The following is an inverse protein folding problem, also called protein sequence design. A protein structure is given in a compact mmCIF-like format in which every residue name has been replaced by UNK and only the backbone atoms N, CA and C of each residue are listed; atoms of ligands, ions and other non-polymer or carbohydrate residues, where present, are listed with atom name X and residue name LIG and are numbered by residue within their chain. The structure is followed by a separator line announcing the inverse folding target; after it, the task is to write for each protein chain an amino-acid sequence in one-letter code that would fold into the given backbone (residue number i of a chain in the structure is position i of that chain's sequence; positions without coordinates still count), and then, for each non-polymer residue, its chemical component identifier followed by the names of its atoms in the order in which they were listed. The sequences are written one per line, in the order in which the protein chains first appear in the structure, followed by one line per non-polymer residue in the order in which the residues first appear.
data_IF_112807862531
#
_entry.id   IF_112807862531
#
_cell.length_a   1.000
_cell.length_b   1.000
_cell.length_c   1.000
_cell.angle_alpha   90.00
_cell.angle_beta   90.00
_cell.angle_gamma   90.00
#
_symmetry.space_group_name_H-M   'P 1'
#
loop_
_entity.id
_entity.type
_entity.pdbx_description
1 polymer ?
#
# COMPACT_ATOMS: atom_id res chain seq x y z
N UNK A 1 2.10 6.80 -2.87
CA UNK A 1 2.11 6.89 -4.68
C UNK A 1 0.86 7.14 -5.49
N UNK A 2 0.39 7.88 -6.15
CA UNK A 2 -1.21 8.46 -6.75
C UNK A 2 -0.73 7.90 -8.30
N UNK A 3 0.47 7.59 -8.95
CA UNK A 3 0.81 7.24 -10.16
C UNK A 3 1.32 5.76 -10.10
N UNK A 4 0.62 4.79 -10.80
CA UNK A 4 1.07 3.32 -11.04
C UNK A 4 1.42 3.05 -12.31
N UNK A 5 2.12 1.97 -12.60
CA UNK A 5 2.80 1.17 -13.47
C UNK A 5 2.31 -0.12 -13.83
N UNK A 6 1.66 -0.54 -14.57
CA UNK A 6 0.91 -1.89 -15.05
C UNK A 6 1.69 -2.40 -16.15
N UNK A 7 2.29 -1.70 -17.29
CA UNK A 7 2.12 -1.78 -18.82
C UNK A 7 3.45 -2.33 -18.48
N UNK A 8 4.73 -1.73 -18.05
CA UNK A 8 5.94 -1.52 -18.65
C UNK A 8 6.55 -3.76 -18.11
N UNK A 9 7.32 -4.07 -19.21
CA UNK A 9 7.70 -5.77 -18.85
C UNK A 9 8.21 -5.99 -17.34
N UNK A 10 7.68 -6.95 -16.91
CA UNK A 10 7.94 -7.25 -15.39
C UNK A 10 9.28 -7.86 -15.57
N UNK A 11 10.19 -7.15 -14.54
CA UNK A 11 11.78 -7.56 -14.06
C UNK A 11 12.17 -8.84 -13.54
N UNK A 12 10.97 -8.73 -12.82
CA UNK A 12 10.88 -10.82 -11.88
C UNK A 12 9.75 -11.16 -12.32
N UNK A 13 9.82 -12.40 -12.10
CA UNK A 13 8.47 -12.81 -11.78
C UNK A 13 8.16 -13.53 -10.70
N UNK A 14 9.50 -12.97 -9.52
CA UNK A 14 9.53 -13.66 -7.87
C UNK A 14 8.23 -12.54 -7.13
N UNK A 15 7.12 -13.02 -6.55
CA UNK A 15 6.67 -12.24 -5.67
C UNK A 15 5.75 -13.05 -4.56
N UNK A 16 5.39 -11.96 -3.58
CA UNK A 16 4.51 -12.45 -2.25
C UNK A 16 3.27 -11.95 -2.51
N UNK A 17 2.36 -12.81 -1.33
CA UNK A 17 0.87 -12.16 -1.29
C UNK A 17 0.75 -11.05 0.05
N UNK A 18 0.33 -9.90 -0.56
CA UNK A 18 0.06 -9.25 1.36
C UNK A 18 -0.31 -9.86 2.46
N UNK A 19 0.05 -9.36 3.64
CA UNK A 19 -0.04 -10.31 4.58
C UNK A 19 -1.17 -9.53 5.16
N UNK A 20 -1.81 -8.45 4.41
CA UNK A 20 -3.15 -8.06 5.44
C UNK A 20 -4.28 -7.56 4.85
N UNK A 21 -4.49 -8.60 3.17
CA UNK A 21 -6.07 -9.06 2.51
C UNK A 21 -7.10 -8.61 3.30
N UNK A 22 -6.80 -9.17 4.43
CA UNK A 22 -8.75 -9.55 5.15
C UNK A 22 -8.89 -7.75 5.47
N UNK A 23 -7.64 -7.50 5.92
CA UNK A 23 -8.23 -5.65 6.52
C UNK A 23 -8.62 -5.35 4.72
N UNK A 24 -7.84 -5.36 3.73
CA UNK A 24 -8.26 -4.44 2.55
C UNK A 24 -9.54 -5.35 2.08
N UNK A 25 -10.27 -6.19 2.28
CA UNK A 25 -11.17 -6.27 1.66
C UNK A 25 -12.73 -5.60 2.39
N UNK A 26 -12.14 -5.44 3.69
CA UNK A 26 -13.16 -4.71 4.78
C UNK A 26 -13.67 -3.29 3.73
N UNK A 27 -12.08 -2.70 3.50
CA UNK A 27 -11.99 -1.45 2.96
C UNK A 27 -12.31 -1.31 1.75
N UNK A 28 -11.99 -2.51 0.71
CA UNK A 28 -12.97 -2.52 -0.58
C UNK A 28 -14.46 -2.58 -0.93
N UNK A 29 -14.93 -3.43 0.53
CA UNK A 29 -16.21 -3.58 0.56
C UNK A 29 -16.89 -2.26 1.16
N UNK A 30 -16.19 -1.21 1.38
CA UNK A 30 -16.82 0.12 1.43
C UNK A 30 -16.52 0.89 0.97
N UNK A 31 -15.66 0.41 0.05
CA UNK A 31 -15.25 1.35 -1.48
C UNK A 31 -16.45 1.29 -2.44
N UNK A 32 -16.74 0.48 -2.60
CA UNK A 32 -17.64 -0.43 -3.48
C UNK A 32 -18.85 0.42 -3.12
N UNK A 33 -19.75 0.43 -2.43
CA UNK A 33 -20.73 1.03 -1.81
C UNK A 33 -20.54 2.79 -2.32
N UNK A 34 -19.34 3.25 -2.87
CA UNK A 34 -19.60 4.90 -3.33
C UNK A 34 -19.51 4.57 -4.63
N UNK A 35 -20.59 5.99 -4.94
CA UNK A 35 -20.49 6.21 -6.67
C UNK A 35 -19.41 7.16 -6.98
N UNK A 36 -19.24 6.94 -7.96
CA UNK A 36 -18.19 7.79 -9.00
C UNK A 36 -18.06 8.96 -8.31
N UNK A 37 -18.98 9.67 -8.44
CA UNK A 37 -19.41 11.03 -7.73
C UNK A 37 -19.18 11.32 -6.30
N UNK A 38 -19.52 10.50 -5.61
CA UNK A 38 -19.04 10.28 -4.05
C UNK A 38 -17.67 10.61 -4.35
N UNK A 39 -16.74 9.31 -4.86
CA UNK A 39 -15.08 9.49 -4.87
C UNK A 39 -14.49 10.00 -5.33
N UNK A 40 -15.07 11.10 -6.45
CA UNK A 40 -14.31 12.27 -6.95
C UNK A 40 -14.46 13.42 -6.16
N UNK A 41 -15.52 13.55 -4.94
CA UNK A 41 -15.97 14.55 -3.91
C UNK A 41 -14.57 14.26 -3.16
N UNK A 42 -14.67 13.51 -2.69
CA UNK A 42 -13.67 12.35 -1.64
C UNK A 42 -12.69 12.64 -1.52
N UNK A 43 -11.76 12.63 -2.74
CA UNK A 43 -10.58 12.29 -3.00
C UNK A 43 -10.53 13.61 -3.87
N UNK A 44 -10.75 14.61 -4.46
CA UNK A 44 -10.98 15.70 -5.13
C UNK A 44 -10.15 15.53 -6.69
N UNK A 45 -11.00 14.29 -7.26
CA UNK A 45 -10.50 13.96 -8.32
C UNK A 45 -11.48 14.27 -9.80
N UNK A 46 -10.81 14.45 -11.00
CA UNK A 46 -11.84 14.11 -11.97
C UNK A 46 -13.05 13.16 -12.10
N UNK A 47 -14.14 13.48 -12.69
CA UNK A 47 -15.15 12.01 -12.69
C UNK A 47 -14.19 11.21 -13.87
N UNK A 48 -13.57 11.37 -14.14
CA UNK A 48 -12.57 10.04 -15.47
C UNK A 48 -11.87 9.43 -14.02
N UNK A 49 -11.43 10.02 -13.66
CA UNK A 49 -10.47 9.52 -12.33
C UNK A 49 -11.46 8.68 -11.29
N UNK A 50 -12.76 9.28 -10.76
CA UNK A 50 -13.73 8.84 -9.95
C UNK A 50 -14.28 7.56 -10.98
N UNK A 51 -14.48 7.66 -12.21
CA UNK A 51 -14.87 6.19 -12.85
C UNK A 51 -13.81 5.21 -12.90
N UNK A 52 -12.69 5.89 -13.19
CA UNK A 52 -11.25 4.46 -13.48
C UNK A 52 -11.51 4.04 -12.02
N UNK A 53 -11.38 4.79 -10.91
CA UNK A 53 -11.33 3.82 -9.08
C UNK A 53 -12.49 3.26 -9.22
N UNK A 54 -13.70 3.36 -9.35
CA UNK A 54 -14.94 2.55 -8.94
C UNK A 54 -14.75 1.45 -9.61
N UNK A 55 -14.44 1.08 -10.95
CA UNK A 55 -14.24 0.02 -11.91
C UNK A 55 -13.06 -1.02 -10.97
N UNK A 56 -11.85 0.11 -10.60
CA UNK A 56 -11.19 -0.44 -9.62
C UNK A 56 -11.46 -1.34 -8.85
N UNK A 57 -12.21 -0.35 -7.72
CA UNK A 57 -12.84 -1.24 -6.57
C UNK A 57 -13.80 -2.53 -6.83
N UNK A 58 -14.39 -2.38 -8.03
CA UNK A 58 -15.38 -3.32 -8.57
C UNK A 58 -14.75 -4.66 -8.75
N UNK A 59 -13.45 -4.13 -9.56
CA UNK A 59 -12.61 -5.29 -9.65
C UNK A 59 -12.20 -5.95 -9.00
N UNK A 60 -11.48 -5.79 -8.19
CA UNK A 60 -10.69 -6.30 -6.99
C UNK A 60 -11.05 -7.36 -6.09
N UNK A 61 -10.50 -8.14 -6.33
CA UNK A 61 -10.46 -9.41 -5.19
C UNK A 61 -9.22 -10.08 -4.90
N UNK A 62 -8.77 -10.82 -3.78
CA UNK A 62 -7.79 -11.53 -2.75
C UNK A 62 -7.54 -12.35 -4.42
N UNK A 63 -6.49 -13.17 -3.74
CA UNK A 63 -6.24 -14.30 -4.52
C UNK A 63 -5.10 -13.60 -5.88
N UNK A 64 -4.00 -12.67 -5.65
CA UNK A 64 -3.45 -11.95 -6.72
C UNK A 64 -2.32 -12.97 -7.32
N UNK A 65 -2.60 -13.00 -8.82
CA UNK A 65 -1.55 -13.80 -9.69
C UNK A 65 -0.94 -12.47 -10.36
N UNK A 66 0.31 -12.78 -10.98
CA UNK A 66 0.90 -11.97 -11.94
C UNK A 66 0.01 -11.65 -13.33
N UNK A 67 -1.12 -11.91 -13.37
CA UNK A 67 -2.34 -11.73 -14.70
C UNK A 67 -2.97 -10.49 -14.23
N UNK A 68 -3.57 -10.56 -12.91
CA UNK A 68 -4.30 -9.64 -12.39
C UNK A 68 -3.80 -8.40 -11.41
N UNK A 69 -2.29 -8.70 -10.90
CA UNK A 69 -1.84 -7.72 -9.78
C UNK A 69 -0.12 -7.92 -10.12
N UNK A 70 0.59 -6.73 -9.48
CA UNK A 70 1.77 -6.14 -9.63
C UNK A 70 2.64 -6.22 -8.59
N UNK A 71 3.76 -6.80 -8.46
CA UNK A 71 4.62 -6.27 -6.97
C UNK A 71 4.68 -5.03 -6.69
N UNK A 72 4.43 -4.67 -5.59
CA UNK A 72 4.06 -3.07 -5.18
C UNK A 72 5.29 -2.24 -5.70
N UNK A 73 6.52 -2.69 -5.69
CA UNK A 73 8.12 -1.89 -5.88
C UNK A 73 8.22 -1.40 -7.27
N UNK A 74 7.09 -2.25 -8.14
CA UNK A 74 7.49 -2.20 -9.73
C UNK A 74 6.33 -1.46 -9.94
N UNK A 75 5.15 -1.54 -9.18
CA UNK A 75 3.81 -0.81 -9.65
C UNK A 75 3.65 0.20 -9.13
N UNK A 76 4.34 0.97 -8.08
CA UNK A 76 4.24 2.46 -7.82
C UNK A 76 5.24 3.15 -8.45
N UNK A 77 5.00 4.77 -9.23
CA UNK A 77 5.67 5.39 -10.09
C UNK A 77 5.49 6.96 -9.25
N UNK A 78 6.52 7.50 -9.06
CA UNK A 78 6.37 8.79 -8.68
C UNK A 78 8.08 9.08 -7.90
N UNK A 79 8.27 10.41 -7.82
CA UNK A 79 9.65 11.01 -7.42
C UNK A 79 10.61 9.76 -6.15
N UNK A 80 9.83 9.33 -5.28
CA UNK A 80 10.90 7.98 -4.50
C UNK A 80 10.78 7.04 -5.30
N UNK A 81 10.23 6.68 -5.95
CA UNK A 81 9.94 5.58 -6.88
C UNK A 81 11.30 5.81 -7.91
N UNK A 82 11.11 6.65 -8.67
CA UNK A 82 12.61 7.16 -9.73
C UNK A 82 13.67 7.33 -9.05
N UNK A 83 13.79 8.24 -7.89
CA UNK A 83 14.77 7.92 -7.00
C UNK A 83 15.64 6.45 -6.22
N UNK A 84 14.64 5.57 -6.29
CA UNK A 84 15.18 4.36 -5.82
C UNK A 84 15.60 4.09 -7.43
N UNK A 85 15.08 3.79 -8.57
CA UNK A 85 15.57 3.33 -9.20
C UNK A 85 15.49 2.22 -9.30
N UNK A 86 14.43 1.20 -9.41
CA UNK A 86 14.27 -0.22 -8.98
C UNK A 86 14.79 -1.14 -10.36
N UNK A 87 14.45 -0.25 -11.17
CA UNK A 87 14.93 -0.91 -12.47
C UNK A 87 16.43 -1.15 -12.57
N UNK A 88 17.30 -1.04 -11.78
CA UNK A 88 18.81 -0.82 -11.82
C UNK A 88 19.02 -2.25 -11.03
N UNK A 89 18.14 -2.81 -10.28
CA UNK A 89 18.33 -4.00 -8.84
C UNK A 89 18.41 -4.96 -9.77
N UNK A 90 19.13 -5.81 -9.03
CA UNK A 90 19.22 -7.29 -9.63
C UNK A 90 18.53 -8.36 -8.76
N UNK A 91 18.34 -9.53 -8.77
CA UNK A 91 17.40 -10.57 -8.19
C UNK A 91 17.88 -10.36 -6.55
N UNK A 92 19.31 -10.39 -6.19
CA UNK A 92 19.93 -10.10 -4.79
C UNK A 92 19.24 -8.83 -4.37
N UNK A 93 19.69 -7.31 -4.95
CA UNK A 93 19.29 -6.13 -4.57
C UNK A 93 17.44 -6.20 -3.95
N UNK A 94 16.85 -6.75 -5.24
CA UNK A 94 15.13 -7.53 -4.81
C UNK A 94 15.10 -7.75 -3.71
N UNK A 95 15.77 -9.02 -3.47
CA UNK A 95 15.94 -9.98 -2.19
C UNK A 95 16.21 -9.08 -1.07
N UNK A 96 17.09 -8.26 -0.66
CA UNK A 96 17.31 -7.44 0.15
C UNK A 96 16.50 -6.44 0.06
N UNK A 97 16.09 -5.81 -0.51
CA UNK A 97 14.40 -4.74 -0.63
C UNK A 97 13.42 -5.94 0.17
N UNK A 98 13.47 -6.69 0.04
CA UNK A 98 12.04 -7.46 0.77
C UNK A 98 12.24 -7.55 1.90
N UNK A 99 13.42 -7.80 2.19
CA UNK A 99 13.53 -7.64 3.90
C UNK A 99 13.51 -6.92 4.28
N UNK A 100 14.12 -5.79 4.10
CA UNK A 100 14.76 -4.25 4.93
C UNK A 100 13.52 -3.07 4.96
N UNK A 101 12.75 -3.21 2.93
CA UNK A 101 12.11 -2.16 3.42
C UNK A 101 10.43 -2.54 3.53
N UNK A 102 9.99 -1.29 3.94
CA UNK A 102 8.36 -1.40 3.95
C UNK A 102 7.70 -0.14 3.00
N UNK A 103 6.43 -0.40 2.82
CA UNK A 103 5.83 0.56 1.86
C UNK A 103 4.52 0.69 2.53
N UNK A 104 3.96 1.83 3.40
CA UNK A 104 2.63 2.03 3.71
C UNK A 104 1.85 2.59 2.47
N UNK A 105 0.68 1.73 3.07
CA UNK A 105 -0.81 1.97 1.91
C UNK A 105 -1.83 1.91 2.20
N UNK A 106 -2.59 2.58 2.10
CA UNK A 106 -4.22 3.51 2.61
C UNK A 106 -5.14 1.96 2.29
N UNK A 107 -4.88 1.18 1.10
CA UNK A 107 -5.91 0.04 1.32
C UNK A 107 -5.25 -1.17 1.63
N UNK A 108 -3.69 -1.24 1.69
CA UNK A 108 -2.50 -2.66 1.96
C UNK A 108 -2.40 -2.63 3.38
N UNK A 109 -2.38 -1.10 3.94
CA UNK A 109 -1.91 -1.13 5.24
C UNK A 109 0.47 -1.13 5.35
N UNK A 110 0.91 -2.43 5.52
CA UNK A 110 2.22 -2.52 4.82
C UNK A 110 2.21 -3.42 3.75
N UNK A 111 2.94 -2.74 2.61
CA UNK A 111 3.43 -4.09 1.84
C UNK A 111 5.10 -4.02 1.89
N UNK A 112 5.10 -5.49 1.55
CA UNK A 112 6.72 -5.55 1.63
C UNK A 112 7.29 -5.39 -0.22
N UNK A 113 8.21 -5.37 -0.71
CA UNK A 113 8.34 -4.30 -2.20
C UNK A 113 7.62 -5.37 -3.04
N UNK A 114 8.26 -6.81 -3.10
CA UNK A 114 7.13 -8.02 -3.93
C UNK A 114 5.89 -8.18 -3.37
N UNK A 115 5.12 -7.95 -2.82
CA UNK A 115 3.85 -8.06 -2.37
C UNK A 115 2.88 -8.04 -3.94
N UNK A 116 1.97 -8.78 -4.13
CA UNK A 116 0.98 -8.04 -5.70
C UNK A 116 0.70 -7.02 -4.94
N UNK A 117 0.04 -6.02 -5.85
CA UNK A 117 -1.39 -5.49 -5.69
C UNK A 117 -1.96 -4.90 -6.71
N UNK A 118 -3.13 -5.34 -6.59
CA UNK A 118 -4.14 -4.97 -7.52
C UNK A 118 -4.29 -3.21 -7.81
N UNK A 119 -4.58 -2.28 -8.78
CA UNK A 119 -4.30 -0.91 -9.01
C UNK A 119 -5.39 -0.85 -7.97
N UNK A 120 -4.98 0.54 -7.56
CA UNK A 120 -6.24 1.43 -6.75
C UNK A 120 -5.99 2.85 -6.44
N UNK A 121 -6.48 3.62 -5.61
CA UNK A 121 -6.25 4.74 -5.25
C UNK A 121 -7.32 5.08 -4.13
N UNK A 122 -6.14 4.95 -2.84
CA UNK A 122 -6.56 5.72 -1.52
C UNK A 122 -5.70 5.86 -0.83
N UNK A 123 -4.90 7.36 -1.19
CA UNK A 123 -4.33 8.34 0.16
C UNK A 123 -4.72 7.78 1.74
N UNK A 124 -3.46 7.75 2.88
CA UNK A 124 -3.78 7.68 4.18
C UNK A 124 -4.34 8.40 4.70
N UNK A 125 -4.54 9.89 4.22
CA UNK A 125 -5.70 10.98 4.78
C UNK A 125 -6.65 11.11 4.09
N UNK A 126 -7.12 10.02 3.29
CA UNK A 126 -8.32 10.31 2.90
C UNK A 126 -9.29 9.75 4.22
N UNK A 127 -10.67 10.54 4.33
CA UNK A 127 -11.67 10.60 5.45
C UNK A 127 -12.85 9.68 4.77
N UNK A 128 -11.86 8.40 4.79
CA UNK A 128 -13.35 6.96 4.40
C UNK A 128 -13.66 7.04 5.55
N UNK A 129 -14.65 6.94 5.65
CA UNK A 129 -15.82 6.28 7.01
C UNK A 129 -16.22 4.84 6.46
N UNK A 130 -15.55 3.96 7.90
CA UNK A 130 -15.55 2.52 7.52
C UNK A 130 -16.09 2.03 8.98
N UNK A 131 -16.23 0.84 8.96
CA UNK A 131 -16.56 -0.16 10.10
C UNK A 131 -15.50 -0.09 11.43
N UNK A 132 -14.66 0.72 11.18
CA UNK A 132 -14.12 0.96 12.41
C UNK A 132 -13.97 2.41 13.07
N UNK A 133 -14.20 3.32 12.07
CA UNK A 133 -14.11 4.78 12.54
C UNK A 133 -13.91 5.22 11.29
N UNK A 134 -13.95 6.70 11.36
CA UNK A 134 -14.23 7.88 10.89
C UNK A 134 -13.15 8.21 9.27
N UNK A 135 -12.16 7.48 9.46
CA UNK A 135 -11.12 7.72 8.51
C UNK A 135 -9.78 6.70 8.52
N UNK A 136 -8.96 6.39 7.92
CA UNK A 136 -7.83 4.96 7.57
C UNK A 136 -7.18 5.05 8.76
N UNK A 137 -6.58 6.15 9.41
CA UNK A 137 -6.14 6.14 10.87
C UNK A 137 -6.98 5.39 12.07
N UNK A 138 -8.06 5.69 11.45
CA UNK A 138 -9.53 4.57 12.79
C UNK A 138 -8.86 3.59 12.46
N UNK A 139 -9.15 3.41 11.41
CA UNK A 139 -9.57 1.69 10.31
C UNK A 139 -8.30 1.06 11.21
N UNK A 140 -6.89 1.34 10.51
CA UNK A 140 -5.53 0.56 10.96
C UNK A 140 -5.16 0.31 12.22
N UNK A 141 -5.87 1.54 12.97
CA UNK A 141 -5.30 1.43 14.45
C UNK A 141 -3.98 1.16 14.78
N UNK A 142 -3.78 -0.15 15.45
CA UNK A 142 -2.59 -0.24 15.97
C UNK A 142 -1.79 -1.28 14.78
N UNK A 143 -2.75 -1.75 13.76
CA UNK A 143 -2.18 -3.04 13.05
C UNK A 143 -1.01 -2.38 12.30
N UNK A 144 -0.54 -1.39 11.83
CA UNK A 144 0.26 -1.15 10.84
C UNK A 144 1.67 -0.94 11.98
N UNK A 145 1.40 -0.95 12.99
CA UNK A 145 2.98 -0.18 14.04
C UNK A 145 3.10 -1.86 14.43
N UNK A 146 1.71 -2.98 14.80
CA UNK A 146 1.96 -4.38 15.07
C UNK A 146 3.07 -4.77 14.18
N UNK A 147 2.57 -4.76 12.71
CA UNK A 147 3.14 -5.29 11.78
C UNK A 147 4.65 -4.94 11.52
N UNK A 148 4.81 -3.92 11.62
CA UNK A 148 6.14 -2.75 11.63
C UNK A 148 6.97 -3.74 13.05
N UNK A 149 6.64 -3.83 14.10
CA UNK A 149 7.54 -4.69 14.82
C UNK A 149 7.72 -5.67 14.81
N UNK A 150 7.09 -6.50 13.72
CA UNK A 150 6.89 -7.70 13.95
C UNK A 150 7.93 -8.10 12.58
N UNK A 151 8.25 -7.51 11.62
CA UNK A 151 9.44 -7.18 10.56
C UNK A 151 10.31 -6.97 11.26
N UNK A 152 10.72 -5.94 12.51
CA UNK A 152 11.74 -5.60 13.51
C UNK A 152 12.40 -6.80 13.52
N UNK A 153 11.78 -7.59 14.07
CA UNK A 153 11.81 -8.59 15.51
C UNK A 153 12.66 -10.28 13.91
N UNK A 154 11.79 -10.07 13.02
CA UNK A 154 12.05 -11.33 12.19
C UNK A 154 13.72 -10.71 11.78
N UNK A 155 13.46 -9.40 11.52
CA UNK A 155 14.89 -8.81 10.96
C UNK A 155 16.24 -8.89 12.23
N UNK A 156 16.16 -8.88 13.42
CA UNK A 156 16.36 -8.83 14.57
C UNK A 156 17.17 -7.21 14.54
N UNK A 157 16.50 -6.16 14.06
CA UNK A 157 16.80 -4.92 14.05
C UNK A 157 15.89 -4.01 14.88
N UNK A 158 16.89 -3.35 15.70
CA UNK A 158 16.34 -2.01 16.42
C UNK A 158 15.27 -0.69 15.94
N UNK A 159 16.20 -0.34 14.51
CA UNK A 159 15.90 0.91 14.06
C UNK A 159 15.61 0.33 12.83
N UNK A 160 14.08 1.68 13.03
CA UNK A 160 13.19 2.14 11.47
C UNK A 160 14.00 3.35 10.97
N UNK A 161 13.81 3.36 9.95
CA UNK A 161 14.10 4.80 9.21
C UNK A 161 12.83 5.06 8.52
N UNK A 162 11.98 6.42 8.57
CA UNK A 162 11.06 6.57 8.23
C UNK A 162 11.24 7.90 7.24
N UNK A 163 11.22 7.18 6.04
CA UNK A 163 11.70 7.96 4.87
C UNK A 163 9.84 8.38 4.51
N UNK A 164 9.29 8.06 5.12
CA UNK A 164 8.07 8.42 4.64
C UNK A 164 6.99 9.52 4.89
N UNK A 165 5.99 10.40 4.09
CA UNK A 165 5.92 12.21 4.31
C UNK A 165 4.61 11.54 5.54
N UNK A 166 4.45 12.61 6.78
CA UNK A 166 4.00 13.03 7.74
C UNK A 166 2.35 12.22 7.52
N UNK A 167 1.32 12.53 6.65
CA UNK A 167 0.49 11.66 5.81
C UNK A 167 0.91 10.25 6.39
N UNK A 168 1.55 9.49 5.68
CA UNK A 168 1.34 8.05 5.83
C UNK A 168 1.98 7.93 7.01
N UNK A 169 3.00 8.28 7.79
CA UNK A 169 3.88 7.87 8.60
C UNK A 169 2.98 8.24 10.45
N UNK A 170 1.69 9.20 10.35
CA UNK A 170 0.88 9.13 10.89
C UNK A 170 -0.18 7.81 11.40
N UNK A 171 -0.30 6.83 10.25
CA UNK A 171 -0.81 5.72 10.47
C UNK A 171 0.04 4.55 11.37
N UNK A 172 1.14 4.86 11.66
CA UNK A 172 1.80 4.72 12.65
C UNK A 172 2.14 4.77 14.41
N UNK A 173 2.07 4.39 15.33
CA UNK A 173 2.01 4.95 16.39
C UNK A 173 3.22 5.02 17.35
N UNK A 174 3.58 5.78 17.54
CA UNK A 174 5.16 5.52 17.91
C UNK A 174 5.68 4.62 19.58
N UNK A 175 4.48 5.02 20.05
CA UNK A 175 4.38 4.56 21.62
C UNK A 175 4.08 3.20 21.54
N UNK A 176 3.33 2.61 20.25
CA UNK A 176 3.41 1.31 20.31
C UNK A 176 5.03 0.70 19.33
N UNK A 177 5.90 1.41 19.24
CA UNK A 177 6.62 1.28 18.16
C UNK A 177 7.66 0.59 18.81
N UNK A 178 8.11 -0.57 18.97
CA UNK A 178 9.62 -1.05 20.12
C UNK A 178 10.68 -1.09 19.42
N UNK A 179 10.98 -0.44 18.06
CA UNK A 179 12.50 0.16 17.66
C UNK A 179 12.42 1.54 18.00
N UNK A 180 13.59 2.01 17.58
CA UNK A 180 13.79 3.69 17.40
C UNK A 180 14.01 4.19 16.01
N UNK A 181 13.02 5.24 15.96
CA UNK A 181 12.86 6.20 14.61
C UNK A 181 13.91 6.99 14.23
#
# INVERSE_FOLDING_TARGET
AKTLDYESPLQTRTFTQPELLDHSQVLIERARQLAPAEIGSLMKISDKLAGLNAARYAQWQPDFTLDSARQAMLAFKGDVYTGLAVESFSEADLAHSQQHLRILSGLYGVLRPLDLMMPYRLEMGIRLDNPRGRDLYAFWGDIITDKLNQALAEQGDEVLINLASEEYFKSVRPAGLKGRV
#
